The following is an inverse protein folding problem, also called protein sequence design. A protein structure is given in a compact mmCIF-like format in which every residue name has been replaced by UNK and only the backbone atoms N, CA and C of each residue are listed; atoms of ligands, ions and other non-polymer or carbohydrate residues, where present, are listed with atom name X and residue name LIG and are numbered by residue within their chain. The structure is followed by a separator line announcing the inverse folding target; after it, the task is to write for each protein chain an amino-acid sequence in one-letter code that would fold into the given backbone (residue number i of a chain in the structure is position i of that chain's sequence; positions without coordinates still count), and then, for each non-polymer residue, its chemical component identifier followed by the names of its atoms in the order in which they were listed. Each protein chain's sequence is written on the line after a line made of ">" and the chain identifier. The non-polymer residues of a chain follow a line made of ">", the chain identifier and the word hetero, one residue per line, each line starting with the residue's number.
data_IF_376183091808
#
_entry.id   IF_376183091808
#
_cell.length_a   1.000
_cell.length_b   1.000
_cell.length_c   1.000
_cell.angle_alpha   90.00
_cell.angle_beta   90.00
_cell.angle_gamma   90.00
#
_symmetry.space_group_name_H-M   'P 1'
#
loop_
_entity.id
_entity.type
_entity.pdbx_description
1 polymer ?
#
# COMPACT_ATOMS: atom_id res chain seq x y z
N UNK A 1 -7.56 -61.59 24.14
CA UNK A 1 -6.81 -61.62 22.94
C UNK A 1 -7.00 -60.46 21.85
N UNK A 2 -6.75 -59.67 21.59
CA UNK A 2 -7.47 -58.44 20.90
C UNK A 2 -6.09 -57.39 20.72
N UNK A 3 -5.84 -57.55 19.74
CA UNK A 3 -3.96 -56.61 19.54
C UNK A 3 -4.39 -55.15 19.33
N UNK A 4 -3.47 -54.18 19.57
CA UNK A 4 -3.65 -52.66 19.08
C UNK A 4 -3.58 -52.48 17.37
N UNK A 5 -4.33 -51.63 16.87
CA UNK A 5 -3.88 -51.29 15.61
C UNK A 5 -3.31 -50.25 15.86
N UNK A 6 -2.18 -50.08 15.11
CA UNK A 6 -0.93 -48.93 14.95
C UNK A 6 -1.60 -48.61 13.63
N UNK A 7 -1.90 -47.25 13.66
CA UNK A 7 -2.21 -46.22 12.78
C UNK A 7 -0.35 -45.36 12.28
N UNK A 8 -0.09 -45.53 10.88
CA UNK A 8 1.09 -45.10 10.94
C UNK A 8 0.62 -44.24 9.74
N UNK A 9 1.25 -42.27 10.41
CA UNK A 9 1.26 -41.61 9.82
C UNK A 9 2.35 -41.44 8.19
N UNK A 10 1.53 -41.20 7.40
CA UNK A 10 2.37 -41.30 6.02
C UNK A 10 2.77 -39.52 6.18
N UNK A 11 4.14 -39.56 6.28
CA UNK A 11 4.91 -38.12 6.04
C UNK A 11 5.29 -38.30 4.35
N UNK A 12 4.42 -37.28 3.94
CA UNK A 12 4.50 -36.70 2.45
C UNK A 12 6.20 -36.03 2.33
N UNK A 13 7.13 -36.62 1.89
CA UNK A 13 8.56 -35.81 1.78
C UNK A 13 8.19 -35.33 0.34
N UNK A 14 8.11 -34.02 -0.01
CA UNK A 14 8.04 -33.57 -1.09
C UNK A 14 9.55 -33.33 -1.25
N UNK A 15 10.31 -33.56 -2.20
CA UNK A 15 11.56 -33.86 -3.38
C UNK A 15 11.49 -32.94 -3.76
N UNK A 16 12.63 -31.71 -3.64
CA UNK A 16 12.94 -30.64 -4.40
C UNK A 16 13.61 -31.47 -5.49
N UNK A 17 13.52 -31.70 -6.65
CA UNK A 17 14.28 -31.49 -8.13
C UNK A 17 15.19 -30.63 -8.29
N UNK A 18 16.16 -30.08 -7.63
CA UNK A 18 17.26 -29.09 -8.21
C UNK A 18 17.54 -29.48 -9.57
N UNK A 19 16.71 -29.00 -10.73
CA UNK A 19 17.28 -28.93 -11.99
C UNK A 19 18.46 -27.64 -12.24
N UNK A 20 19.66 -28.00 -12.13
CA UNK A 20 20.48 -27.49 -12.78
C UNK A 20 20.63 -27.01 -14.57
N UNK A 21 20.27 -25.76 -14.83
CA UNK A 21 20.16 -25.77 -16.24
C UNK A 21 21.84 -24.80 -16.65
N UNK A 22 22.72 -25.72 -17.60
CA UNK A 22 23.95 -25.05 -18.13
C UNK A 22 23.71 -23.90 -18.99
N UNK A 23 24.81 -22.86 -18.86
CA UNK A 23 24.90 -21.54 -19.22
C UNK A 23 24.77 -22.00 -20.99
N UNK A 24 23.45 -21.07 -21.77
CA UNK A 24 23.66 -21.19 -22.81
C UNK A 24 24.54 -19.69 -23.64
N UNK A 25 24.63 -19.66 -24.83
CA UNK A 25 25.65 -18.85 -25.13
C UNK A 25 24.83 -16.96 -25.11
N UNK A 26 25.66 -15.92 -24.47
CA UNK A 26 25.40 -14.84 -25.16
C UNK A 26 25.07 -14.48 -26.71
N UNK A 27 23.44 -14.07 -27.00
CA UNK A 27 23.49 -13.27 -28.22
C UNK A 27 22.47 -12.27 -28.12
N UNK A 28 23.46 -11.05 -28.62
CA UNK A 28 22.33 -9.76 -29.31
C UNK A 28 21.81 -8.92 -27.74
N UNK A 29 22.73 -7.96 -27.60
CA UNK A 29 22.59 -6.80 -27.54
C UNK A 29 21.36 -6.07 -28.23
N UNK A 30 20.62 -6.34 -28.14
CA UNK A 30 19.44 -5.33 -28.52
C UNK A 30 19.63 -4.08 -28.03
N UNK A 31 19.63 -3.29 -28.51
CA UNK A 31 20.25 -1.50 -28.49
C UNK A 31 18.65 -1.24 -28.16
N UNK A 32 17.89 -0.44 -27.08
CA UNK A 32 16.84 -0.30 -26.42
C UNK A 32 17.16 1.32 -26.91
N UNK A 33 16.02 1.74 -28.55
CA UNK A 33 16.08 2.99 -28.57
C UNK A 33 15.58 3.28 -27.31
N UNK A 34 15.66 4.72 -26.49
CA UNK A 34 14.73 5.52 -25.87
C UNK A 34 13.57 5.29 -26.01
N UNK A 35 13.02 5.45 -25.14
CA UNK A 35 11.58 5.26 -25.00
C UNK A 35 11.22 7.60 -25.79
N UNK A 36 10.72 7.71 -27.00
CA UNK A 36 10.18 8.58 -27.44
C UNK A 36 9.43 9.58 -25.97
N UNK A 37 9.90 10.85 -25.22
CA UNK A 37 9.16 10.93 -24.42
C UNK A 37 7.73 11.92 -25.25
N UNK A 38 6.50 10.74 -24.71
CA UNK A 38 5.13 11.28 -25.04
C UNK A 38 5.35 13.06 -23.98
N UNK A 39 5.11 14.04 -24.59
CA UNK A 39 4.81 14.88 -23.68
C UNK A 39 3.96 14.48 -23.17
N UNK A 40 4.00 14.94 -21.55
CA UNK A 40 2.88 15.28 -20.77
C UNK A 40 1.97 15.81 -20.93
N UNK A 41 0.48 15.24 -21.74
CA UNK A 41 -0.32 16.57 -21.83
C UNK A 41 -0.94 17.01 -20.59
N UNK A 42 -0.38 18.24 -20.53
CA UNK A 42 0.05 19.31 -19.19
C UNK A 42 -1.86 19.24 -18.97
N UNK A 43 -2.16 19.10 -17.60
CA UNK A 43 -3.03 18.89 -16.77
C UNK A 43 -3.86 20.29 -17.21
N UNK A 44 -5.07 20.12 -17.69
CA UNK A 44 -5.19 20.97 -18.06
C UNK A 44 -5.46 22.54 -16.44
N UNK A 45 -4.72 23.30 -17.06
CA UNK A 45 -4.16 24.52 -15.85
C UNK A 45 -5.93 24.76 -15.09
N UNK A 46 -6.06 24.22 -13.98
CA UNK A 46 -6.87 24.23 -12.79
C UNK A 46 -6.60 25.76 -12.45
N UNK A 47 -7.53 26.23 -12.26
CA UNK A 47 -7.41 27.80 -12.13
C UNK A 47 -6.29 28.11 -10.58
N UNK A 48 -5.47 29.10 -11.15
CA UNK A 48 -4.19 29.06 -10.80
C UNK A 48 -4.62 30.22 -9.18
N UNK A 49 -4.73 29.66 -8.15
CA UNK A 49 -5.11 30.98 -6.79
C UNK A 49 -4.38 31.57 -7.07
N UNK A 50 -4.54 32.65 -6.11
CA UNK A 50 -3.80 34.32 -5.57
C UNK A 50 -2.64 33.37 -4.61
N UNK A 51 -1.83 34.67 -5.22
CA UNK A 51 -0.29 34.26 -4.37
C UNK A 51 -0.90 34.45 -2.89
N UNK A 52 0.21 33.98 -1.88
CA UNK A 52 -0.02 33.76 -0.82
C UNK A 52 0.76 34.90 0.28
N UNK A 53 0.06 35.93 0.95
CA UNK A 53 0.83 37.10 1.49
C UNK A 53 1.69 36.33 2.45
N UNK A 54 2.63 37.09 2.96
CA UNK A 54 3.51 36.80 4.04
C UNK A 54 5.01 35.50 3.92
N UNK A 55 4.60 34.92 2.59
CA UNK A 55 5.93 34.05 2.05
C UNK A 55 7.11 34.78 2.01
N UNK A 56 8.40 33.98 2.40
CA UNK A 56 9.71 34.66 2.44
C UNK A 56 9.79 35.10 0.83
N UNK A 57 10.79 36.07 0.43
CA UNK A 57 11.57 36.40 -0.59
C UNK A 57 11.84 34.97 -1.57
N UNK A 58 12.61 34.19 -0.75
CA UNK A 58 13.22 33.40 -0.94
C UNK A 58 12.39 31.60 -1.14
N UNK A 59 11.43 31.56 -1.04
CA UNK A 59 10.57 30.42 -0.72
C UNK A 59 10.45 29.62 -2.40
N UNK A 60 9.76 28.44 -2.41
CA UNK A 60 10.27 28.26 -3.90
C UNK A 60 8.61 28.34 -4.36
N UNK A 61 8.62 28.45 -5.69
CA UNK A 61 7.46 29.51 -6.42
C UNK A 61 5.72 28.72 -6.27
N UNK A 62 6.34 26.96 -6.15
CA UNK A 62 5.46 26.27 -4.86
C UNK A 62 4.66 26.80 -3.72
N UNK A 63 5.31 27.34 -2.88
CA UNK A 63 5.15 27.60 -1.35
C UNK A 63 3.81 29.31 -1.76
N UNK A 64 4.34 30.02 -2.84
CA UNK A 64 3.65 31.24 -2.80
C UNK A 64 1.47 30.82 -3.42
N UNK A 65 1.92 29.29 -3.79
CA UNK A 65 0.31 29.22 -4.32
C UNK A 65 -0.41 28.82 -3.28
N UNK A 66 -1.62 28.99 -3.06
CA UNK A 66 -2.52 28.41 -2.53
C UNK A 66 -2.73 26.73 -2.65
N UNK A 67 -2.70 26.19 -1.75
CA UNK A 67 -2.81 24.58 -1.49
C UNK A 67 -4.05 24.51 -2.20
N UNK A 68 -3.74 23.38 -2.89
CA UNK A 68 -4.70 22.92 -3.91
C UNK A 68 -5.94 21.88 -3.60
N UNK A 69 -7.18 22.11 -3.13
CA UNK A 69 -8.13 21.41 -2.65
C UNK A 69 -8.13 20.00 -3.26
N UNK A 70 -7.56 18.96 -2.57
CA UNK A 70 -7.40 17.80 -2.97
C UNK A 70 -9.16 17.27 -2.96
N UNK A 71 -9.51 15.82 -3.81
CA UNK A 71 -10.63 15.37 -3.78
C UNK A 71 -10.91 14.82 -2.13
N UNK A 72 -12.28 14.31 -1.63
CA UNK A 72 -12.17 13.77 -0.39
C UNK A 72 -13.27 12.71 0.01
N UNK A 73 -13.76 11.87 0.46
CA UNK A 73 -14.08 11.28 0.32
C UNK A 73 -15.51 11.70 0.89
N UNK A 74 -17.20 11.18 0.55
CA UNK A 74 -18.20 11.43 1.23
C UNK A 74 -18.37 11.53 2.89
N UNK A 75 -18.58 12.42 3.67
CA UNK A 75 -18.75 12.21 4.68
C UNK A 75 -19.63 11.19 5.30
N UNK A 76 -20.49 10.23 4.22
CA UNK A 76 -21.38 9.39 4.45
C UNK A 76 -20.31 7.68 4.61
N UNK A 77 -19.03 8.00 3.66
CA UNK A 77 -18.29 7.06 3.69
C UNK A 77 -17.22 7.27 4.60
N UNK A 78 -16.43 7.98 4.67
CA UNK A 78 -15.57 8.81 5.95
C UNK A 78 -16.41 10.18 6.71
N UNK A 79 -16.73 9.26 8.03
CA UNK A 79 -17.06 10.43 8.57
C UNK A 79 -16.18 11.50 9.78
N UNK A 80 -14.96 11.41 9.45
CA UNK A 80 -14.13 12.11 9.78
C UNK A 80 -13.09 13.21 9.41
N UNK A 81 -12.71 14.32 9.67
CA UNK A 81 -12.50 15.63 9.20
C UNK A 81 -10.75 14.75 8.15
N UNK A 82 -9.96 15.52 7.34
CA UNK A 82 -9.38 15.46 6.67
C UNK A 82 -7.94 15.88 7.28
N UNK A 83 -7.50 15.67 8.48
CA UNK A 83 -6.27 16.06 9.12
C UNK A 83 -4.83 15.51 9.22
N UNK A 84 -5.11 14.98 7.96
CA UNK A 84 -3.32 14.40 7.60
C UNK A 84 -2.52 14.92 8.03
N UNK A 85 -1.04 14.67 8.09
CA UNK A 85 -0.08 16.19 8.73
C UNK A 85 0.86 16.12 6.98
N UNK A 86 1.08 17.60 6.53
CA UNK A 86 1.36 17.67 5.73
C UNK A 86 2.92 17.52 5.71
N UNK A 87 3.08 16.45 6.77
CA UNK A 87 4.77 16.00 6.64
C UNK A 87 4.74 14.70 6.61
N UNK A 88 5.26 14.37 5.26
CA UNK A 88 5.92 12.98 5.17
C UNK A 88 5.94 12.00 5.96
N UNK A 89 5.99 10.88 5.95
CA UNK A 89 6.46 9.64 7.14
C UNK A 89 5.45 10.09 8.49
N UNK A 90 4.78 11.30 8.37
CA UNK A 90 3.84 11.38 10.14
C UNK A 90 2.80 11.07 10.31
N UNK A 91 2.58 10.88 12.01
CA UNK A 91 1.34 9.99 12.42
C UNK A 91 0.56 11.73 12.27
N UNK A 92 -0.44 11.74 13.01
CA UNK A 92 -1.77 12.45 13.69
C UNK A 92 -2.87 12.19 14.20
N UNK A 93 -2.70 12.35 15.29
CA UNK A 93 -4.50 11.94 16.13
C UNK A 93 -5.31 13.18 16.14
N UNK A 94 -6.69 13.44 15.47
CA UNK A 94 -7.31 13.89 15.58
C UNK A 94 -8.76 13.51 15.42
N UNK A 95 -9.81 14.51 16.17
CA UNK A 95 -11.17 14.37 15.92
C UNK A 95 -11.86 12.88 15.89
N UNK A 96 -11.44 11.82 16.56
CA UNK A 96 -11.26 10.64 16.64
C UNK A 96 -10.95 9.67 15.59
N UNK A 97 -9.99 10.11 14.87
CA UNK A 97 -9.32 9.26 14.18
C UNK A 97 -7.41 9.63 14.06
N UNK A 98 -6.77 8.45 14.08
CA UNK A 98 -5.76 8.36 13.31
C UNK A 98 -5.33 8.51 11.93
N UNK A 99 -4.55 9.58 11.89
CA UNK A 99 -4.31 9.60 10.02
C UNK A 99 -2.60 9.27 9.98
N UNK A 100 -1.95 9.39 9.54
CA UNK A 100 -0.66 8.67 8.32
C UNK A 100 -0.59 9.17 7.00
N UNK A 101 0.64 9.63 6.67
CA UNK A 101 0.77 10.00 5.39
C UNK A 101 2.11 9.74 4.71
N UNK A 102 2.62 9.24 3.82
CA UNK A 102 3.59 8.88 3.44
C UNK A 102 4.85 9.91 1.97
N UNK A 103 5.54 9.69 1.45
CA UNK A 103 6.41 10.28 0.78
C UNK A 103 5.85 10.19 -0.19
N UNK A 104 5.08 11.58 -1.08
CA UNK A 104 4.56 11.27 -2.19
C UNK A 104 6.24 10.94 -3.37
N UNK A 105 5.73 10.36 -4.32
CA UNK A 105 6.44 9.89 -5.47
C UNK A 105 7.56 9.08 -4.95
N UNK A 106 7.42 8.14 -3.93
CA UNK A 106 8.41 6.74 -3.65
C UNK A 106 7.38 5.28 -4.33
N UNK A 107 7.28 5.74 -5.30
CA UNK A 107 7.05 4.02 -6.34
C UNK A 107 7.40 3.12 -6.05
N UNK A 108 9.02 2.85 -5.71
CA UNK A 108 9.78 1.72 -5.73
C UNK A 108 10.14 1.47 -3.63
N UNK A 109 9.36 0.27 -4.02
CA UNK A 109 9.33 -0.45 -2.88
C UNK A 109 10.57 -1.06 -1.94
N UNK A 110 10.66 -1.30 -0.89
CA UNK A 110 11.54 -2.17 0.04
C UNK A 110 12.96 -2.33 -1.10
N UNK A 111 14.08 -1.96 -0.18
CA UNK A 111 15.72 -2.36 -0.31
C UNK A 111 16.02 -4.01 0.19
N UNK A 112 16.90 -4.37 -0.34
CA UNK A 112 17.39 -5.65 -0.32
C UNK A 112 18.01 -5.48 1.35
N UNK A 113 18.96 -6.26 2.37
CA UNK A 113 18.86 -5.90 3.52
C UNK A 113 20.61 -4.98 3.70
N UNK A 114 21.12 -5.00 2.40
CA UNK A 114 22.49 -4.31 2.35
C UNK A 114 22.61 -2.56 1.91
N UNK A 115 22.95 -1.71 2.73
CA UNK A 115 22.29 -0.48 2.44
C UNK A 115 22.34 0.03 1.47
N UNK A 116 20.74 0.83 1.59
CA UNK A 116 20.22 1.40 0.50
C UNK A 116 20.59 1.40 -1.41
N UNK A 117 20.59 0.40 -1.83
CA UNK A 117 20.73 0.81 -3.16
C UNK A 117 19.88 1.37 -4.31
N UNK A 118 20.81 2.43 -4.93
CA UNK A 118 19.75 3.59 -5.78
C UNK A 118 19.12 3.04 -7.13
N UNK A 119 18.08 2.77 -7.00
CA UNK A 119 17.46 2.08 -8.15
C UNK A 119 17.96 2.41 -9.32
N UNK A 120 18.37 1.31 -10.19
CA UNK A 120 18.84 1.90 -11.55
C UNK A 120 18.37 3.36 -12.50
N UNK A 121 17.12 3.45 -12.06
CA UNK A 121 16.68 4.20 -12.49
C UNK A 121 16.67 5.74 -11.74
N UNK A 122 17.79 6.03 -10.67
CA UNK A 122 18.04 7.29 -10.24
C UNK A 122 18.50 8.13 -10.79
N UNK A 123 18.13 8.12 -11.94
CA UNK A 123 18.69 9.87 -13.02
C UNK A 123 17.66 10.19 -13.02
N UNK A 124 16.36 10.56 -12.08
CA UNK A 124 15.24 11.20 -12.07
C UNK A 124 15.38 12.66 -11.21
N UNK A 125 16.14 12.57 -10.40
CA UNK A 125 17.04 13.68 -9.82
C UNK A 125 17.83 13.47 -8.79
N UNK A 126 19.34 14.17 -9.17
CA UNK A 126 20.29 14.78 -8.43
C UNK A 126 20.49 14.72 -7.56
N UNK A 127 19.03 15.60 -6.74
CA UNK A 127 18.80 16.16 -5.51
C UNK A 127 18.11 15.32 -4.35
N UNK A 128 17.39 13.96 -5.06
CA UNK A 128 16.29 13.37 -4.44
C UNK A 128 16.43 11.28 -5.24
N UNK A 129 17.60 10.67 -5.00
CA UNK A 129 18.22 9.85 -5.55
C UNK A 129 16.39 8.74 -5.47
N UNK A 130 15.97 8.25 -6.22
CA UNK A 130 15.20 6.51 -5.97
C UNK A 130 15.80 5.81 -5.06
N UNK A 131 15.00 5.39 -3.98
CA UNK A 131 15.14 4.50 -3.18
C UNK A 131 14.41 3.48 -3.30
N UNK A 132 14.71 2.23 -2.92
CA UNK A 132 14.10 0.89 -3.25
C UNK A 132 14.54 0.30 -4.70
N UNK A 133 14.55 -1.43 -4.55
CA UNK A 133 14.67 -1.88 -5.89
C UNK A 133 13.15 -2.65 -6.34
N UNK A 134 12.66 -2.98 -5.50
CA UNK A 134 11.11 -3.38 -6.09
C UNK A 134 9.76 -2.25 -6.65
N UNK A 135 9.72 -2.77 -8.26
CA UNK A 135 9.23 -1.84 -9.02
C UNK A 135 7.72 -2.15 -9.26
N UNK A 136 6.79 -1.66 -10.13
CA UNK A 136 5.42 -2.25 -10.44
C UNK A 136 6.15 -3.17 -11.50
N UNK A 137 5.09 -3.87 -11.74
CA UNK A 137 5.41 -4.35 -13.22
C UNK A 137 4.80 -4.12 -13.97
N UNK A 138 5.44 -4.52 -15.66
CA UNK A 138 4.20 -3.79 -16.59
C UNK A 138 3.02 -4.76 -16.58
N UNK A 139 1.90 -3.56 -17.03
CA UNK A 139 0.70 -4.40 -17.27
C UNK A 139 -0.13 -3.01 -16.93
N UNK A 140 -1.25 -4.05 -15.75
CA UNK A 140 -2.47 -2.67 -15.47
C UNK A 140 -2.12 -2.77 -13.88
N UNK A 141 -0.83 -2.45 -13.55
CA UNK A 141 -0.09 -1.70 -12.26
C UNK A 141 0.58 -0.40 -13.31
N UNK A 142 0.24 -0.50 -14.54
CA UNK A 142 1.16 0.84 -15.46
C UNK A 142 2.34 1.79 -14.51
N UNK A 143 3.33 0.48 -14.10
CA UNK A 143 4.92 1.11 -13.24
C UNK A 143 4.09 2.01 -11.92
N UNK A 144 2.99 2.55 -11.70
CA UNK A 144 2.62 3.23 -10.41
C UNK A 144 1.33 3.28 -10.29
N UNK A 145 0.67 1.64 -9.86
CA UNK A 145 -0.85 1.42 -10.18
C UNK A 145 -1.51 1.71 -8.42
N UNK A 146 -0.72 1.22 -7.49
CA UNK A 146 -1.07 1.03 -5.91
C UNK A 146 0.01 1.84 -5.20
N UNK A 147 0.32 2.62 -5.55
CA UNK A 147 1.11 3.41 -3.90
C UNK A 147 0.67 4.15 -3.17
N UNK A 148 0.79 4.01 -1.40
CA UNK A 148 -0.01 4.57 -0.75
C UNK A 148 0.14 6.01 -0.41
N UNK A 149 -0.92 6.58 -0.16
CA UNK A 149 -0.01 8.20 0.25
C UNK A 149 -0.49 8.35 1.48
N UNK A 150 -1.74 8.07 1.56
CA UNK A 150 -2.53 8.12 3.20
C UNK A 150 -2.93 7.00 4.06
N UNK A 151 -2.83 6.99 5.11
CA UNK A 151 -3.80 5.91 5.77
C UNK A 151 -4.52 6.85 7.25
N UNK A 152 -5.83 5.98 7.32
CA UNK A 152 -6.59 6.34 8.49
C UNK A 152 -7.19 5.23 9.15
N UNK A 153 -7.35 5.51 10.33
CA UNK A 153 -8.45 4.46 11.17
C UNK A 153 -9.20 5.19 11.96
N UNK A 154 -10.56 5.36 11.54
CA UNK A 154 -11.32 6.30 12.79
C UNK A 154 -12.24 5.55 13.51
N UNK A 155 -12.79 5.65 14.65
CA UNK A 155 -13.84 5.07 15.35
C UNK A 155 -14.82 5.96 15.69
N UNK A 156 -16.28 4.96 15.46
CA UNK A 156 -17.55 6.04 16.24
C UNK A 156 -17.80 5.22 17.08
N UNK A 157 -18.87 5.46 17.76
CA UNK A 157 -19.84 4.84 18.78
C UNK A 157 -20.46 3.34 18.05
N UNK A 158 -20.71 3.32 16.74
CA UNK A 158 -21.51 2.42 15.73
C UNK A 158 -20.35 1.46 14.69
N UNK A 159 -19.32 2.00 14.56
CA UNK A 159 -18.32 1.20 13.82
C UNK A 159 -17.09 1.93 13.35
N UNK A 160 -15.51 0.67 13.36
CA UNK A 160 -14.03 1.46 13.26
C UNK A 160 -14.37 1.43 11.23
N UNK A 161 -13.68 2.61 11.21
CA UNK A 161 -13.36 2.89 9.99
C UNK A 161 -11.80 2.88 9.24
N UNK A 162 -11.45 2.15 8.42
CA UNK A 162 -10.01 1.82 7.12
C UNK A 162 -9.92 2.19 6.50
N UNK A 163 -9.32 3.60 5.99
CA UNK A 163 -8.82 4.36 4.66
C UNK A 163 -7.62 4.52 4.27
N UNK A 164 -7.70 3.94 3.12
CA UNK A 164 -6.30 3.67 2.56
C UNK A 164 -6.50 4.71 1.08
N UNK A 165 -5.64 6.19 1.15
CA UNK A 165 -5.84 6.69 -0.06
C UNK A 165 -4.32 6.19 -1.03
N UNK A 166 -4.61 6.49 -2.68
CA UNK A 166 -3.80 6.32 -3.14
C UNK A 166 -3.24 7.26 -4.38
N UNK A 167 -1.43 7.08 -4.27
CA UNK A 167 -1.09 8.34 -4.61
C UNK A 167 -1.83 8.13 -6.87
N UNK A 168 -1.70 6.98 -7.26
CA UNK A 168 -2.07 6.41 -8.12
C UNK A 168 -3.27 5.31 -7.81
N UNK A 169 -4.23 5.79 -8.67
CA UNK A 169 -5.87 4.29 -8.59
C UNK A 169 -6.03 4.32 -10.25
N UNK A 170 -4.78 3.81 -11.18
CA UNK A 170 -5.21 3.83 -12.51
C UNK A 170 -6.17 2.51 -12.17
N UNK A 171 -6.13 1.15 -12.00
CA UNK A 171 -6.91 0.13 -11.95
C UNK A 171 -7.22 0.29 -10.48
N UNK A 172 -8.30 -0.09 -10.51
CA UNK A 172 -8.70 -0.23 -9.12
C UNK A 172 -8.65 -1.56 -8.62
N UNK A 173 -8.17 -2.58 -9.53
CA UNK A 173 -8.21 -3.99 -9.26
C UNK A 173 -7.17 -4.57 -8.98
N UNK A 174 -5.65 -3.58 -8.76
CA UNK A 174 -4.97 -3.97 -8.87
C UNK A 174 -4.23 -3.50 -7.21
N UNK A 175 -4.48 -3.16 -6.21
CA UNK A 175 -4.25 -2.28 -5.29
C UNK A 175 -4.69 -3.77 -4.52
N UNK A 176 -4.38 -4.03 -3.36
CA UNK A 176 -4.82 -4.48 -1.96
C UNK A 176 -3.69 -4.12 -0.88
N UNK A 177 -5.08 -3.32 -0.07
CA UNK A 177 -4.44 -2.95 1.30
C UNK A 177 -4.72 -4.00 2.63
N UNK A 178 -3.54 -3.91 3.62
CA UNK A 178 -3.88 -5.22 4.35
C UNK A 178 -3.38 -4.20 6.03
N UNK A 179 -4.32 -4.44 7.18
CA UNK A 179 -3.98 -3.97 8.38
C UNK A 179 -4.03 -5.34 9.17
N UNK A 180 -2.83 -5.17 10.24
CA UNK A 180 -3.24 -6.32 11.09
C UNK A 180 -3.03 -5.91 12.58
N UNK A 181 -3.61 -6.82 13.19
CA UNK A 181 -3.81 -6.51 14.91
C UNK A 181 -3.14 -7.62 15.61
N UNK A 182 -2.64 -6.47 16.15
CA UNK A 182 -2.15 -7.28 17.67
C UNK A 182 -3.37 -6.72 18.67
N UNK A 183 -4.01 -7.41 19.39
CA UNK A 183 -5.10 -7.10 19.79
C UNK A 183 -4.76 -7.19 21.44
N UNK A 184 -3.45 -7.82 22.37
CA UNK A 184 -2.59 -7.90 23.26
C UNK A 184 -2.03 -7.20 23.61
N UNK A 185 -0.81 -6.96 22.42
CA UNK A 185 0.47 -6.12 22.56
C UNK A 185 1.17 -7.47 23.17
N UNK A 186 1.55 -8.19 22.29
CA UNK A 186 2.46 -9.53 22.55
C UNK A 186 2.34 -10.20 21.67
N UNK A 187 3.96 -9.50 20.98
CA UNK A 187 4.91 -10.16 20.30
C UNK A 187 4.64 -11.56 19.62
N UNK A 188 4.35 -12.62 21.40
CA UNK A 188 4.89 -13.89 21.84
C UNK A 188 2.95 -14.65 21.38
N UNK A 189 2.29 -13.88 21.25
CA UNK A 189 1.00 -14.52 21.10
C UNK A 189 0.79 -14.19 19.52
N UNK A 190 -0.45 -14.75 18.75
CA UNK A 190 -0.95 -14.85 17.72
C UNK A 190 0.00 -15.41 16.65
N UNK A 191 0.48 -15.24 15.06
CA UNK A 191 1.29 -15.28 14.37
C UNK A 191 1.88 -13.66 13.81
N UNK A 192 3.05 -14.77 13.03
CA UNK A 192 3.89 -13.75 12.14
C UNK A 192 3.72 -13.23 10.96
N UNK A 193 3.02 -14.27 10.10
CA UNK A 193 2.64 -14.01 8.62
C UNK A 193 1.37 -13.03 8.64
N UNK A 194 1.58 -12.33 7.49
CA UNK A 194 0.57 -11.72 7.08
C UNK A 194 -0.39 -12.87 6.32
N UNK A 195 -1.46 -12.78 6.11
CA UNK A 195 -2.25 -13.24 5.24
C UNK A 195 -1.96 -12.88 3.83
N UNK A 196 -2.91 -13.50 2.96
CA UNK A 196 -3.50 -12.67 1.54
C UNK A 196 -2.06 -12.98 0.70
N UNK A 197 -1.20 -13.97 0.48
CA UNK A 197 0.55 -14.25 0.45
C UNK A 197 1.49 -12.66 0.43
N UNK A 198 1.04 -11.34 1.54
CA UNK A 198 1.66 -10.19 1.73
C UNK A 198 3.24 -10.80 1.65
N UNK A 199 3.96 -11.84 1.79
CA UNK A 199 5.22 -12.24 1.72
C UNK A 199 5.80 -11.16 2.65
N UNK A 200 5.24 -10.61 3.78
CA UNK A 200 6.08 -9.43 5.11
C UNK A 200 5.24 -10.60 6.28
N UNK A 201 6.05 -9.91 7.49
CA UNK A 201 5.93 -10.75 8.66
C UNK A 201 5.85 -9.66 9.69
N UNK A 202 5.35 -9.84 11.07
CA UNK A 202 5.25 -9.00 11.80
C UNK A 202 4.87 -9.94 13.28
N UNK A 203 5.56 -9.90 14.42
CA UNK A 203 5.01 -10.64 15.33
C UNK A 203 3.68 -10.16 16.12
N UNK A 204 2.86 -11.30 16.86
CA UNK A 204 1.63 -10.79 17.43
C UNK A 204 0.83 -10.85 16.51
N UNK A 205 0.38 -11.25 15.69
CA UNK A 205 -0.89 -11.17 14.71
C UNK A 205 -1.87 -11.89 15.39
N UNK A 206 -2.90 -10.87 15.63
CA UNK A 206 -4.57 -12.21 16.02
C UNK A 206 -5.06 -11.98 14.88
N UNK A 207 -5.38 -10.79 14.24
CA UNK A 207 -6.40 -10.61 12.96
C UNK A 207 -5.26 -9.75 11.94
N UNK A 208 -6.43 -9.98 10.56
CA UNK A 208 -5.89 -8.65 10.05
C UNK A 208 -7.14 -8.62 8.89
N UNK A 209 -7.25 -7.34 8.62
CA UNK A 209 -8.58 -6.94 7.55
C UNK A 209 -7.67 -6.89 6.24
N UNK A 210 -8.13 -7.59 5.12
CA UNK A 210 -7.48 -7.83 3.87
C UNK A 210 -8.48 -6.99 3.16
N UNK A 211 -8.11 -5.81 2.22
CA UNK A 211 -9.31 -4.50 1.62
C UNK A 211 -8.56 -4.86 -0.09
N UNK A 212 -9.88 -5.00 -0.84
CA UNK A 212 -9.45 -5.12 -2.40
C UNK A 212 -10.75 -4.59 -2.58
N UNK A 213 -10.70 -3.72 -4.15
CA UNK A 213 -11.91 -3.25 -4.01
C UNK A 213 -12.58 -3.93 -4.55
N UNK A 214 -13.06 -5.13 -4.80
CA UNK A 214 -14.19 -6.02 -4.62
C UNK A 214 -14.88 -6.52 -3.02
N UNK A 215 -14.09 -7.05 -2.27
CA UNK A 215 -14.10 -7.32 -0.68
C UNK A 215 -13.10 -6.72 0.29
N UNK A 216 -13.81 -6.61 1.53
CA UNK A 216 -13.08 -6.34 2.42
C UNK A 216 -13.35 -7.65 3.67
N UNK A 217 -12.42 -8.52 3.87
CA UNK A 217 -12.06 -9.63 4.72
C UNK A 217 -11.62 -9.81 6.05
N UNK A 218 -12.00 -9.87 7.11
CA UNK A 218 -11.53 -10.11 8.10
C UNK A 218 -10.94 -11.30 8.57
N UNK A 219 -9.84 -11.51 9.15
CA UNK A 219 -9.33 -12.82 8.89
C UNK A 219 -8.76 -12.55 10.15
N UNK A 220 -8.89 -14.19 10.58
CA UNK A 220 -8.44 -15.11 11.98
C UNK A 220 -6.89 -15.60 11.38
N UNK A 221 -6.08 -14.92 12.20
CA UNK A 221 -4.57 -15.35 11.38
C UNK A 221 -3.99 -16.55 12.17
N UNK A 222 -4.38 -16.84 13.10
CA UNK A 222 -4.10 -18.25 13.89
C UNK A 222 -5.31 -19.58 12.91
N UNK A 223 -5.98 -19.46 12.72
CA UNK A 223 -6.89 -20.51 11.95
C UNK A 223 -7.19 -20.66 10.33
N UNK A 224 -6.93 -19.38 9.80
CA UNK A 224 -6.76 -19.25 8.71
C UNK A 224 -8.09 -18.28 7.62
N UNK A 225 -9.01 -18.53 8.90
CA UNK A 225 -10.69 -18.48 8.94
C UNK A 225 -11.14 -16.85 7.99
N UNK A 226 -11.33 -16.66 7.37
CA UNK A 226 -11.60 -14.91 6.73
C UNK A 226 -13.22 -15.02 6.96
N UNK A 227 -13.41 -13.69 7.12
CA UNK A 227 -15.38 -13.15 7.28
C UNK A 227 -14.78 -11.93 6.17
N UNK A 228 -16.11 -12.32 5.50
CA UNK A 228 -16.47 -10.86 4.53
C UNK A 228 -17.30 -9.54 5.54
N UNK A 229 -16.88 -8.63 5.91
CA UNK A 229 -17.42 -7.11 6.89
C UNK A 229 -18.79 -7.32 6.48
N UNK A 230 -19.12 -7.50 5.32
CA UNK A 230 -20.98 -7.59 5.52
C UNK A 230 -21.39 -8.32 5.88
N UNK A 231 -20.80 -9.45 6.51
CA UNK A 231 -21.45 -10.60 7.46
C UNK A 231 -21.62 -9.77 8.87
N UNK A 232 -20.96 -8.63 9.12
CA UNK A 232 -21.34 -7.80 10.53
C UNK A 232 -21.59 -5.97 10.31
N UNK A 233 -22.15 -6.35 8.85
CA UNK A 233 -22.88 -4.79 8.68
C UNK A 233 -22.13 -4.02 8.31
N UNK A 234 -21.20 -4.55 7.73
CA UNK A 234 -19.84 -3.38 7.58
C UNK A 234 -19.59 -3.55 5.82
N UNK A 235 -19.17 -2.30 5.61
CA UNK A 235 -19.04 -2.45 4.03
C UNK A 235 -17.86 -2.09 3.17
N UNK A 236 -16.94 -2.04 2.53
CA UNK A 236 -16.00 -1.30 1.43
C UNK A 236 -17.04 -0.29 0.40
N UNK A 237 -16.29 1.01 0.68
CA UNK A 237 -16.22 1.97 -0.38
C UNK A 237 -15.63 2.05 -0.98
N UNK A 238 -15.07 2.42 -2.75
CA UNK A 238 -13.87 2.73 -3.87
C UNK A 238 -14.31 4.00 -4.35
N UNK A 239 -14.16 4.76 -3.66
CA UNK A 239 -14.12 6.63 -4.23
C UNK A 239 -12.75 6.51 -5.47
N UNK A 240 -13.01 6.77 -6.74
CA UNK A 240 -11.95 6.66 -7.62
C UNK A 240 -11.51 8.31 -7.60
N UNK A 241 -12.25 9.11 -6.93
CA UNK A 241 -12.14 10.44 -7.40
C UNK A 241 -11.05 10.93 -6.02
N UNK A 242 -11.38 10.62 -5.07
CA UNK A 242 -10.40 10.99 -4.27
C UNK A 242 -9.45 9.40 -3.82
N UNK A 243 -9.51 8.54 -4.91
CA UNK A 243 -8.70 7.54 -4.99
C UNK A 243 -8.67 6.65 -3.39
N UNK A 244 -9.68 6.62 -3.14
CA UNK A 244 -9.65 6.15 -1.53
C UNK A 244 -10.51 4.41 -1.66
N UNK A 245 -9.92 3.35 -0.59
CA UNK A 245 -10.85 2.55 -0.06
C UNK A 245 -11.23 2.74 0.92
N UNK A 246 -12.36 2.42 1.73
CA UNK A 246 -13.06 3.02 3.10
C UNK A 246 -13.36 1.71 3.38
N UNK A 247 -13.07 0.45 4.26
CA UNK A 247 -13.93 -0.03 4.73
C UNK A 247 -14.53 0.43 6.10
N UNK A 248 -16.10 0.20 6.49
CA UNK A 248 -16.80 0.42 7.83
C UNK A 248 -17.01 -1.17 8.80
#
# INVERSE_FOLDING_TARGET
>A
MTAPRRVTAAVVLAVAAVVATAPGPMAGAATARPAAHHPHRQAPTAHLSHPVRGVPRGAPPAAKWTEPKLPRPSAREWPFGDMFSRTSGTGRLAGGASYWTDWLFDDHGATAPTAAPISPASTTSDLAPTQGVAAYPSGPAKNNGADIFRAAVGTTRKASYWRVDWTTLVDQNVPIAEWTFDRDGKAKSGTAVWPAAAGVTSPGIDRALVVSAKRAELYNTRTGHAVDVAKHGGRISVDRRSRSFIVR
#
